data_IF_363126916484
#
_entry.id   IF_363126916484
#
_cell.length_a   1.000
_cell.length_b   1.000
_cell.length_c   1.000
_cell.angle_alpha   90.00
_cell.angle_beta   90.00
_cell.angle_gamma   90.00
#
_symmetry.space_group_name_H-M   'P 1'
#
loop_
_entity.id
_entity.type
_entity.pdbx_description
1 polymer ?
#
# COMPACT_ATOMS: atom_id res chain seq x y z
N UNK A 1 7.97 -5.12 -8.86
CA UNK A 1 8.23 -6.25 -7.73
C UNK A 1 8.35 -7.39 -8.54
N UNK A 2 8.43 -8.71 -7.72
CA UNK A 2 8.31 -9.68 -8.40
C UNK A 2 8.30 -10.90 -7.37
N UNK A 3 7.86 -11.84 -7.50
CA UNK A 3 7.73 -13.13 -7.10
C UNK A 3 7.51 -14.55 -7.30
N UNK A 4 8.17 -15.10 -6.54
CA UNK A 4 7.65 -16.81 -7.59
C UNK A 4 6.57 -17.87 -7.28
N UNK A 5 6.01 -17.99 -8.17
CA UNK A 5 4.46 -19.48 -7.87
C UNK A 5 4.87 -20.08 -6.61
N UNK A 6 3.64 -20.61 -5.69
CA UNK A 6 4.52 -21.59 -4.79
C UNK A 6 5.15 -23.17 -5.39
N UNK A 7 4.87 -23.26 -6.09
CA UNK A 7 5.47 -24.72 -6.58
C UNK A 7 6.94 -24.11 -7.41
N UNK A 8 7.35 -23.09 -7.23
CA UNK A 8 8.90 -22.62 -7.76
C UNK A 8 8.84 -22.68 -9.60
N UNK A 9 7.84 -22.73 -10.52
CA UNK A 9 7.53 -22.91 -11.75
C UNK A 9 7.78 -21.67 -12.45
N UNK A 10 6.85 -20.81 -11.95
CA UNK A 10 6.67 -19.38 -12.84
C UNK A 10 7.60 -18.12 -11.74
N UNK A 11 7.74 -17.15 -12.31
CA UNK A 11 8.38 -16.00 -11.54
C UNK A 11 7.03 -14.95 -12.31
N UNK A 12 6.41 -14.52 -11.49
CA UNK A 12 5.53 -13.12 -11.83
C UNK A 12 6.02 -12.16 -11.45
N UNK A 13 5.95 -11.24 -12.31
CA UNK A 13 6.58 -9.86 -12.75
C UNK A 13 5.79 -8.62 -12.82
N UNK A 14 5.76 -8.12 -11.57
CA UNK A 14 4.69 -6.51 -11.64
C UNK A 14 5.16 -5.56 -13.09
N UNK A 15 4.75 -5.31 -13.74
CA UNK A 15 5.31 -4.11 -14.76
C UNK A 15 3.93 -2.89 -14.52
N UNK A 16 4.62 -2.17 -13.29
CA UNK A 16 3.89 -0.76 -12.91
C UNK A 16 3.10 -0.13 -14.21
N UNK A 17 4.08 0.23 -15.21
CA UNK A 17 3.90 0.86 -16.27
C UNK A 17 3.97 2.82 -16.37
N UNK A 18 4.64 3.31 -15.33
CA UNK A 18 4.79 4.80 -14.24
C UNK A 18 4.91 5.29 -15.84
N UNK A 19 3.51 6.55 -15.54
CA UNK A 19 3.97 7.62 -16.58
C UNK A 19 4.63 8.61 -16.51
N UNK A 20 5.20 9.27 -17.48
CA UNK A 20 5.96 10.34 -17.41
C UNK A 20 5.48 11.58 -17.06
N UNK A 21 6.43 12.44 -16.23
CA UNK A 21 5.70 13.43 -15.49
C UNK A 21 4.90 14.57 -16.32
N UNK A 22 5.39 14.55 -17.24
CA UNK A 22 4.02 15.19 -18.60
C UNK A 22 3.43 14.99 -19.26
N UNK A 23 2.87 13.06 -19.16
CA UNK A 23 2.31 12.14 -19.45
C UNK A 23 2.00 12.29 -21.03
N UNK A 24 3.12 12.46 -21.80
CA UNK A 24 3.40 12.33 -22.68
C UNK A 24 3.50 10.66 -23.45
N UNK A 25 4.57 10.16 -22.38
CA UNK A 25 4.40 8.63 -22.14
C UNK A 25 3.34 7.97 -21.15
N UNK A 26 2.57 6.99 -21.52
CA UNK A 26 1.92 6.05 -20.22
C UNK A 26 1.69 4.50 -20.87
N UNK A 27 2.16 4.03 -20.67
CA UNK A 27 2.61 2.57 -20.92
C UNK A 27 1.64 1.88 -19.72
N UNK A 28 0.99 1.04 -20.51
CA UNK A 28 -0.10 -0.58 -20.13
C UNK A 28 0.70 -1.09 -19.12
N UNK A 29 0.06 -0.59 -18.02
CA UNK A 29 0.66 -1.75 -16.74
C UNK A 29 0.57 -3.48 -17.24
N UNK A 30 0.61 -4.42 -16.69
CA UNK A 30 0.59 -5.56 -16.77
C UNK A 30 1.56 -6.18 -15.95
N UNK A 31 1.24 -7.56 -15.80
CA UNK A 31 2.27 -9.05 -15.21
C UNK A 31 2.71 -9.63 -16.09
N UNK A 32 3.93 -9.95 -16.44
CA UNK A 32 4.56 -10.79 -16.71
C UNK A 32 4.73 -12.00 -16.13
N UNK A 33 4.83 -13.05 -16.45
CA UNK A 33 4.33 -14.93 -16.18
C UNK A 33 5.75 -15.33 -17.16
N UNK A 34 6.85 -15.73 -16.15
CA UNK A 34 7.93 -15.95 -16.99
C UNK A 34 8.06 -17.31 -16.21
N UNK A 35 8.24 -18.35 -17.23
CA UNK A 35 8.44 -19.84 -16.91
C UNK A 35 10.12 -20.24 -16.20
N UNK A 36 10.21 -20.22 -15.13
CA UNK A 36 11.59 -20.38 -14.30
C UNK A 36 12.58 -20.98 -14.68
N UNK A 37 12.46 -22.39 -16.08
CA UNK A 37 12.67 -23.58 -16.04
C UNK A 37 13.51 -23.39 -17.81
N UNK A 38 11.93 -22.45 -19.15
CA UNK A 38 12.50 -22.15 -20.29
C UNK A 38 12.47 -21.03 -20.51
N UNK A 39 12.63 -19.88 -19.82
CA UNK A 39 12.26 -18.91 -19.67
C UNK A 39 11.86 -17.73 -20.63
N UNK A 40 10.59 -18.99 -21.39
CA UNK A 40 9.37 -18.16 -21.92
C UNK A 40 8.85 -17.12 -21.06
N UNK A 41 8.03 -16.21 -21.82
CA UNK A 41 7.17 -15.39 -20.87
C UNK A 41 5.65 -14.56 -21.96
N UNK A 42 4.85 -14.91 -20.87
CA UNK A 42 3.63 -14.60 -21.47
C UNK A 42 3.02 -12.98 -20.38
N UNK A 43 2.25 -11.96 -20.53
CA UNK A 43 2.30 -11.40 -20.20
C UNK A 43 0.42 -11.23 -20.06
N UNK A 44 -0.07 -11.08 -19.02
CA UNK A 44 -1.65 -10.80 -18.18
C UNK A 44 -1.67 -9.23 -18.22
N UNK A 45 -2.81 -8.86 -19.28
CA UNK A 45 -3.01 -7.38 -19.67
C UNK A 45 -4.18 -7.13 -18.98
N UNK A 46 -4.83 -6.43 -18.62
CA UNK A 46 -5.48 -5.81 -18.38
C UNK A 46 -6.98 -5.80 -19.54
N UNK A 47 -8.19 -6.10 -19.53
CA UNK A 47 -9.45 -5.83 -20.87
C UNK A 47 -9.44 -4.33 -21.17
N UNK A 48 -9.25 -4.41 -22.73
CA UNK A 48 -9.29 -2.89 -23.08
C UNK A 48 -11.16 -3.39 -23.03
N UNK A 49 -12.31 -1.63 -22.53
CA UNK A 49 -13.12 -1.65 -22.75
C UNK A 49 -14.15 -2.56 -21.73
N UNK A 50 -13.16 -2.82 -20.49
CA UNK A 50 -13.92 -3.41 -19.56
C UNK A 50 -14.12 -2.18 -18.72
N UNK A 51 -15.49 -2.30 -18.41
CA UNK A 51 -15.98 -1.43 -17.13
C UNK A 51 -15.54 -2.28 -15.95
N UNK A 52 -14.80 -1.24 -15.15
CA UNK A 52 -13.75 -1.37 -13.53
C UNK A 52 -14.78 -0.37 -12.75
N UNK A 53 -16.14 -1.01 -12.69
CA UNK A 53 -17.03 0.01 -11.60
C UNK A 53 -16.28 0.37 -10.49
N UNK A 54 -16.00 1.57 -9.79
CA UNK A 54 -15.82 1.95 -8.49
C UNK A 54 -14.35 1.94 -8.44
N UNK A 55 -13.60 2.00 -9.76
CA UNK A 55 -12.44 1.90 -9.67
C UNK A 55 -11.81 2.69 -10.14
N UNK A 56 -10.87 3.83 -9.07
CA UNK A 56 -10.02 5.12 -9.94
C UNK A 56 -9.29 4.75 -10.78
N UNK A 57 -9.06 5.74 -12.06
CA UNK A 57 -8.19 5.61 -13.25
C UNK A 57 -8.03 7.59 -13.21
N UNK A 58 -6.84 7.36 -13.39
CA UNK A 58 -6.16 8.77 -13.14
C UNK A 58 -5.42 9.16 -14.27
N UNK A 59 -4.95 10.01 -14.73
CA UNK A 59 -4.29 10.69 -15.98
C UNK A 59 -5.28 11.10 -16.84
N UNK A 60 -4.67 12.16 -17.95
CA UNK A 60 -5.47 13.15 -18.62
C UNK A 60 -6.16 11.89 -19.88
N UNK A 61 -7.09 11.80 -19.71
CA UNK A 61 -7.24 10.53 -20.97
C UNK A 61 -7.01 9.17 -20.72
N UNK A 62 -6.22 8.64 -19.99
CA UNK A 62 -5.96 7.22 -19.57
C UNK A 62 -6.97 6.64 -19.66
N UNK A 63 -6.41 5.60 -19.91
CA UNK A 63 -7.15 3.93 -20.02
C UNK A 63 -7.19 3.13 -18.79
N UNK A 64 -8.37 2.29 -18.36
CA UNK A 64 -7.90 1.43 -17.06
C UNK A 64 -6.61 0.29 -17.20
N UNK A 65 -5.94 0.35 -18.30
CA UNK A 65 -4.89 -0.04 -18.14
C UNK A 65 -3.03 0.68 -18.10
N UNK A 66 -3.34 1.77 -18.14
CA UNK A 66 -2.65 3.22 -18.18
C UNK A 66 -2.74 3.63 -16.79
N UNK A 67 -3.70 3.36 -16.00
CA UNK A 67 -3.98 3.76 -14.55
C UNK A 67 -3.79 2.65 -13.60
N UNK A 68 -4.19 1.70 -14.34
CA UNK A 68 -3.77 0.73 -13.21
C UNK A 68 -2.20 -0.09 -13.03
N UNK A 69 -1.42 0.67 -12.21
CA UNK A 69 -0.10 0.42 -12.22
C UNK A 69 0.18 -0.93 -11.06
N UNK A 70 0.28 -1.88 -11.59
CA UNK A 70 0.87 -3.18 -11.06
C UNK A 70 2.16 -3.16 -10.39
N UNK A 71 2.23 -3.30 -8.80
CA UNK A 71 3.36 -2.90 -7.83
C UNK A 71 3.36 -4.15 -6.73
N UNK A 72 2.60 -4.71 -6.37
CA UNK A 72 2.96 -6.12 -5.59
C UNK A 72 2.35 -7.22 -5.52
N UNK A 73 2.68 -8.36 -5.86
CA UNK A 73 2.20 -9.59 -5.92
C UNK A 73 1.91 -10.73 -4.74
N UNK A 74 1.50 -10.79 -4.46
CA UNK A 74 1.32 -12.17 -3.24
C UNK A 74 0.35 -13.65 -4.36
N UNK A 75 1.27 -14.71 -3.87
CA UNK A 75 0.13 -15.70 -4.58
C UNK A 75 -0.02 -16.99 -3.48
N UNK A 76 -1.18 -16.82 -3.94
CA UNK A 76 -2.08 -17.80 -2.98
C UNK A 76 -1.52 -19.34 -2.64
N UNK A 77 -0.91 -19.68 -1.54
CA UNK A 77 -0.14 -20.89 -1.46
C UNK A 77 -0.86 -22.27 -2.07
N UNK A 78 -1.97 -22.28 -3.18
CA UNK A 78 -2.74 -22.96 -3.67
C UNK A 78 -2.04 -23.10 -5.00
N UNK A 79 -1.52 -21.89 -5.06
CA UNK A 79 -1.01 -21.42 -6.52
C UNK A 79 -2.02 -21.76 -7.98
N UNK A 80 -3.35 -20.99 -7.62
CA UNK A 80 -4.72 -21.16 -8.29
C UNK A 80 -4.73 -19.70 -8.93
N UNK A 81 -3.97 -18.50 -7.78
CA UNK A 81 -4.43 -17.12 -7.75
C UNK A 81 -3.46 -16.34 -7.44
N UNK A 82 -3.20 -14.93 -8.00
CA UNK A 82 -2.18 -14.02 -7.84
C UNK A 82 -3.28 -13.16 -7.18
N UNK A 83 -2.64 -12.35 -6.32
CA UNK A 83 -3.67 -10.58 -6.01
C UNK A 83 -2.40 -10.06 -5.96
N UNK A 84 -2.37 -8.72 -7.09
CA UNK A 84 -1.80 -7.56 -7.53
C UNK A 84 -2.35 -6.48 -7.05
N UNK A 85 -1.82 -5.55 -6.20
CA UNK A 85 -1.92 -4.13 -6.11
C UNK A 85 -1.50 -3.07 -7.08
N UNK A 86 -2.61 -2.60 -7.42
CA UNK A 86 -2.98 -1.52 -7.91
C UNK A 86 -2.79 0.20 -7.30
N UNK A 87 -1.68 0.39 -6.61
CA UNK A 87 -1.13 1.12 -5.86
C UNK A 87 -2.24 2.38 -6.18
N UNK A 88 -2.02 3.08 -7.34
CA UNK A 88 -2.28 4.70 -7.79
C UNK A 88 -3.59 4.58 -8.10
N UNK A 89 -4.61 3.24 -8.44
CA UNK A 89 -5.68 3.24 -8.46
C UNK A 89 -6.45 2.33 -7.37
N UNK A 90 -6.08 2.72 -5.80
CA UNK A 90 -6.46 2.28 -4.59
C UNK A 90 -7.48 0.68 -4.71
N UNK A 91 -6.64 -0.26 -5.33
CA UNK A 91 -7.35 -1.19 -5.94
C UNK A 91 -6.20 -2.26 -6.01
N UNK A 92 -7.11 -3.61 -6.19
CA UNK A 92 -6.21 -5.37 -6.01
C UNK A 92 -7.52 -5.86 -7.09
N UNK A 93 -6.19 -6.62 -8.26
CA UNK A 93 -6.78 -7.31 -8.83
C UNK A 93 -6.14 -8.63 -8.76
N UNK A 94 -7.20 -9.54 -9.45
CA UNK A 94 -7.28 -11.26 -9.07
C UNK A 94 -6.64 -11.92 -10.27
N UNK A 95 -5.74 -12.16 -10.53
CA UNK A 95 -4.87 -12.82 -11.66
C UNK A 95 -5.37 -14.41 -11.83
N UNK A 96 -5.40 -15.12 -12.58
CA UNK A 96 -5.90 -16.37 -12.50
C UNK A 96 -4.60 -16.82 -13.08
N UNK A 97 -3.60 -17.99 -12.41
CA UNK A 97 -2.64 -18.06 -12.75
C UNK A 97 -2.68 -18.85 -14.03
N UNK A 98 -3.43 -20.12 -13.72
CA UNK A 98 -3.67 -21.36 -14.81
C UNK A 98 -4.51 -20.37 -16.22
N UNK A 99 -5.01 -18.99 -16.03
CA UNK A 99 -5.64 -19.08 -17.40
C UNK A 99 -4.66 -17.78 -17.67
N UNK A 100 -3.94 -17.57 -16.73
CA UNK A 100 -2.64 -16.40 -17.39
C UNK A 100 -3.60 -15.00 -17.96
N UNK A 101 -4.75 -15.03 -16.85
CA UNK A 101 -5.33 -13.27 -17.19
C UNK A 101 -6.01 -13.10 -15.89
N UNK A 102 -6.37 -11.42 -15.57
CA UNK A 102 -6.95 -10.93 -14.93
C UNK A 102 -8.56 -11.39 -14.54
N UNK A 103 -9.08 -12.06 -13.61
CA UNK A 103 -10.44 -12.63 -13.36
C UNK A 103 -11.21 -11.05 -12.76
N UNK A 104 -10.91 -10.50 -12.12
CA UNK A 104 -11.66 -8.97 -11.55
C UNK A 104 -10.81 -8.43 -11.13
N UNK A 105 -10.94 -6.74 -10.97
CA UNK A 105 -10.69 -5.82 -9.92
C UNK A 105 -11.31 -5.30 -9.13
N UNK A 106 -10.89 -5.04 -7.91
CA UNK A 106 -11.63 -4.40 -6.71
C UNK A 106 -10.95 -3.09 -6.10
N UNK A 107 -11.85 -2.26 -6.37
CA UNK A 107 -11.32 -1.24 -5.36
C UNK A 107 -11.76 -1.39 -3.98
N UNK A 108 -10.17 -0.58 -3.28
CA UNK A 108 -10.34 -0.79 -1.75
C UNK A 108 -11.22 0.46 -1.45
N UNK A 109 -11.44 1.09 -2.26
CA UNK A 109 -12.26 2.47 -2.16
C UNK A 109 -11.33 3.71 -1.66
N UNK A 110 -11.63 4.93 -1.52
CA UNK A 110 -10.71 6.27 -1.40
C UNK A 110 -11.08 7.26 0.16
N UNK A 111 -9.57 7.37 0.73
CA UNK A 111 -9.42 7.85 2.67
C UNK A 111 -10.89 8.97 2.50
N UNK A 112 -12.11 8.98 2.44
CA UNK A 112 -12.85 10.35 3.08
C UNK A 112 -12.40 10.72 4.18
N UNK A 113 -11.83 12.11 4.08
CA UNK A 113 -11.27 13.20 5.23
C UNK A 113 -12.48 13.64 6.14
N UNK A 114 -14.29 13.38 5.60
CA UNK A 114 -14.93 13.92 6.07
C UNK A 114 -15.77 13.32 6.74
N UNK A 115 -15.14 11.59 6.94
CA UNK A 115 -15.82 10.71 7.58
C UNK A 115 -15.65 11.15 9.09
N UNK A 116 -16.32 10.39 9.95
CA UNK A 116 -16.26 10.93 11.19
C UNK A 116 -15.14 10.03 12.15
N UNK A 117 -14.95 9.03 11.43
CA UNK A 117 -13.90 8.46 11.80
C UNK A 117 -11.92 9.14 11.56
N UNK A 118 -11.63 10.35 11.64
CA UNK A 118 -11.00 10.85 11.37
C UNK A 118 -10.27 11.61 12.68
N UNK A 119 -9.81 10.66 13.64
CA UNK A 119 -9.32 11.11 15.00
C UNK A 119 -8.69 12.76 14.76
N UNK A 120 -8.46 13.42 14.38
CA UNK A 120 -8.21 14.89 14.72
C UNK A 120 -6.89 14.89 14.52
N UNK A 121 -5.78 14.34 14.24
CA UNK A 121 -4.52 14.46 13.98
C UNK A 121 -4.45 15.52 12.78
N UNK A 122 -3.84 17.02 13.42
CA UNK A 122 -4.09 17.93 12.08
C UNK A 122 -3.31 17.82 11.43
N UNK A 123 -3.48 17.53 10.34
CA UNK A 123 -3.05 17.71 8.78
C UNK A 123 -3.50 19.21 8.34
N UNK A 124 -2.96 19.57 7.49
CA UNK A 124 -2.94 21.16 6.73
C UNK A 124 -3.20 20.62 5.39
N UNK A 125 -4.59 20.93 4.52
CA UNK A 125 -4.58 20.30 3.36
C UNK A 125 -4.58 21.24 2.39
N UNK A 126 -3.97 21.18 1.63
CA UNK A 126 -4.33 21.95 0.30
C UNK A 126 -5.65 22.05 -0.59
N UNK A 127 -6.36 21.97 -0.09
CA UNK A 127 -8.30 21.69 -0.54
C UNK A 127 -8.68 23.02 -0.72
N UNK A 128 -7.88 23.88 -0.21
CA UNK A 128 -8.56 25.78 0.02
C UNK A 128 -8.25 25.67 -1.45
N UNK A 129 -8.18 24.93 -2.80
CA UNK A 129 -8.49 25.51 -3.67
C UNK A 129 -9.24 24.83 -4.53
N UNK A 130 -10.21 24.01 -3.92
CA UNK A 130 -11.46 23.19 -4.17
C UNK A 130 -12.70 24.17 -3.75
N UNK A 131 -13.53 24.18 -4.42
CA UNK A 131 -15.05 24.60 -3.57
C UNK A 131 -15.29 23.19 -3.00
N UNK A 132 -15.65 23.62 -2.10
CA UNK A 132 -16.28 22.46 -1.15
C UNK A 132 -17.84 22.67 -0.59
N UNK A 133 -18.94 22.49 -0.81
CA UNK A 133 -20.06 22.33 0.30
C UNK A 133 -19.72 22.71 1.04
N UNK A 134 -20.51 23.66 1.40
CA UNK A 134 -20.09 24.29 2.92
C UNK A 134 -20.78 23.55 4.06
N UNK A 135 -21.80 22.45 3.58
CA UNK A 135 -22.08 21.40 4.26
C UNK A 135 -21.09 20.17 4.34
N UNK A 136 -20.30 19.88 3.49
CA UNK A 136 -19.30 18.66 3.73
C UNK A 136 -18.54 18.60 4.96
N UNK A 137 -17.89 20.02 5.78
CA UNK A 137 -16.91 19.80 6.30
C UNK A 137 -17.34 20.73 7.45
N UNK A 138 -17.22 20.63 8.66
CA UNK A 138 -17.37 21.88 9.50
C UNK A 138 -16.20 22.65 9.45
N UNK A 139 -16.30 24.15 9.55
CA UNK A 139 -15.54 25.33 9.27
C UNK A 139 -13.93 25.35 10.05
N UNK A 140 -13.84 24.32 11.38
CA UNK A 140 -12.32 24.48 11.46
C UNK A 140 -12.18 23.10 10.90
N UNK A 141 -12.38 22.18 10.80
CA UNK A 141 -11.96 20.70 9.96
C UNK A 141 -11.15 21.62 8.60
N UNK A 142 -12.24 22.50 8.08
CA UNK A 142 -11.52 23.10 6.79
C UNK A 142 -10.46 23.80 6.99
N UNK A 143 -10.09 24.50 7.66
CA UNK A 143 -9.11 24.83 8.14
C UNK A 143 -7.77 24.31 8.09
N UNK A 144 -8.38 23.17 9.27
CA UNK A 144 -7.02 22.29 9.61
C UNK A 144 -6.43 21.52 8.41
N UNK A 145 -7.50 21.26 7.16
CA UNK A 145 -7.54 20.12 6.10
C UNK A 145 -6.95 21.32 5.21
N UNK A 146 -6.49 22.23 5.71
CA UNK A 146 -6.45 23.32 3.74
C UNK A 146 -5.06 22.91 3.27
N UNK A 147 -4.09 21.91 3.07
CA UNK A 147 -3.05 22.11 2.89
C UNK A 147 -2.85 20.48 2.25
N UNK A 148 -4.04 19.53 2.44
CA UNK A 148 -3.74 17.85 2.35
C UNK A 148 -4.24 18.05 0.74
N UNK A 149 -3.35 16.75 0.28
CA UNK A 149 -3.47 16.40 -1.07
C UNK A 149 -4.44 15.67 -1.29
N UNK A 150 -5.51 16.07 -2.23
CA UNK A 150 -7.15 15.98 -2.76
C UNK A 150 -7.03 15.20 -3.85
N UNK A 151 -7.82 14.15 -4.30
CA UNK A 151 -8.22 13.80 -5.19
C UNK A 151 -9.26 14.94 -6.25
N UNK A 152 -9.18 15.30 -7.18
CA UNK A 152 -10.51 16.35 -7.87
C UNK A 152 -10.68 15.24 -9.15
N UNK A 153 -10.88 14.53 -8.89
CA UNK A 153 -11.53 13.15 -10.20
C UNK A 153 -12.56 12.26 -9.52
N UNK A 154 -12.94 12.44 -8.17
CA UNK A 154 -14.12 12.44 -7.31
C UNK A 154 -14.22 13.16 -6.09
N UNK A 155 -15.66 12.79 -5.71
CA UNK A 155 -15.60 13.47 -4.08
C UNK A 155 -16.50 14.42 -4.79
N UNK A 156 -17.26 15.13 -6.06
CA UNK A 156 -18.21 15.76 -6.58
C UNK A 156 -19.72 14.81 -6.44
N UNK A 157 -20.53 14.64 -5.49
CA UNK A 157 -21.31 13.04 -6.01
C UNK A 157 -22.59 13.75 -6.86
N UNK A 158 -23.00 14.62 -6.55
CA UNK A 158 -24.38 14.65 -7.28
C UNK A 158 -23.90 15.86 -8.63
N UNK A 159 -22.21 16.06 -8.94
CA UNK A 159 -22.01 16.50 -10.11
C UNK A 159 -22.31 18.03 -10.43
N UNK A 160 -22.64 18.90 -9.48
CA UNK A 160 -23.18 20.50 -9.31
C UNK A 160 -21.95 21.42 -9.56
N UNK A 161 -20.30 20.93 -9.44
CA UNK A 161 -19.20 21.29 -9.35
C UNK A 161 -18.73 21.92 -8.02
N UNK A 162 -19.02 21.71 -7.02
CA UNK A 162 -18.30 21.66 -5.39
C UNK A 162 -17.93 20.26 -5.24
N UNK A 163 -17.45 19.92 -3.93
CA UNK A 163 -16.82 18.74 -3.61
C UNK A 163 -17.73 18.27 -2.48
N UNK A 164 -18.43 17.26 -2.30
CA UNK A 164 -19.42 16.60 -1.08
C UNK A 164 -17.92 15.80 -0.05
N UNK A 165 -17.01 15.27 -0.26
CA UNK A 165 -16.05 14.52 0.46
C UNK A 165 -15.09 15.24 -0.32
N UNK A 166 -14.01 15.21 0.33
CA UNK A 166 -12.29 15.36 0.86
C UNK A 166 -11.51 13.52 0.79
N UNK A 167 -11.70 13.82 -0.41
CA UNK A 167 -10.90 12.23 -0.82
C UNK A 167 -9.31 12.34 -0.99
N UNK A 168 -8.67 11.55 -0.41
CA UNK A 168 -7.42 10.82 -0.63
C UNK A 168 -7.37 9.46 -1.64
N UNK A 169 -5.72 9.44 -2.29
CA UNK A 169 -5.93 7.76 -2.34
C UNK A 169 -4.71 7.44 -1.74
N UNK A 170 -4.24 6.19 -1.76
CA UNK A 170 -3.60 5.79 -0.01
C UNK A 170 -4.56 5.85 1.33
N UNK A 171 -4.89 4.56 1.69
CA UNK A 171 -4.90 4.90 3.54
C UNK A 171 -4.77 5.18 4.54
N UNK A 172 -3.02 5.19 4.47
CA UNK A 172 -2.32 5.38 5.53
C UNK A 172 -2.42 4.00 6.21
N UNK A 173 -3.02 3.09 6.04
CA UNK A 173 -3.02 1.92 6.81
C UNK A 173 -3.24 0.82 6.07
N UNK A 174 -3.10 -0.52 7.09
CA UNK A 174 -3.30 -2.09 6.31
C UNK A 174 -4.20 -2.69 6.66
N UNK A 175 -4.61 -3.16 5.93
CA UNK A 175 -6.10 -3.80 5.05
C UNK A 175 -6.19 -5.56 5.28
N UNK A 176 -6.52 -5.97 6.18
CA UNK A 176 -7.21 -7.83 6.37
C UNK A 176 -8.08 -7.56 5.51
N UNK A 177 -7.81 -8.67 4.18
CA UNK A 177 -9.00 -8.88 3.20
C UNK A 177 -9.73 -9.88 3.26
N UNK A 178 -10.71 -10.93 2.94
CA UNK A 178 -11.39 -12.17 2.64
C UNK A 178 -10.91 -12.30 0.98
N UNK A 179 -10.98 -13.85 1.11
CA UNK A 179 -10.51 -14.59 -0.38
C UNK A 179 -11.58 -13.76 -1.36
N UNK A 180 -12.70 -12.97 -0.81
CA UNK A 180 -13.40 -12.49 -1.83
C UNK A 180 -12.78 -10.89 -2.48
N UNK A 181 -12.21 -10.08 -1.56
CA UNK A 181 -11.31 -8.65 -0.93
C UNK A 181 -12.22 -8.41 -0.27
N UNK A 182 -13.34 -8.43 0.12
CA UNK A 182 -14.17 -7.34 1.36
C UNK A 182 -13.19 -7.09 2.46
N UNK A 183 -12.77 -5.77 2.89
CA UNK A 183 -12.28 -5.71 4.24
C UNK A 183 -13.12 -6.10 5.39
N UNK A 184 -12.12 -7.25 5.99
CA UNK A 184 -12.64 -7.59 7.50
C UNK A 184 -11.96 -6.80 8.79
N UNK A 185 -10.50 -5.80 8.57
CA UNK A 185 -10.31 -4.92 9.26
C UNK A 185 -9.41 -4.47 8.76
N UNK A 186 -9.48 -2.75 8.87
CA UNK A 186 -7.84 -1.95 9.03
C UNK A 186 -8.10 -1.29 9.91
N UNK A 187 -6.42 -0.85 10.17
CA UNK A 187 -5.70 -0.39 11.26
C UNK A 187 -6.09 1.39 11.42
N UNK A 188 -6.73 1.76 10.56
CA UNK A 188 -7.15 2.97 9.73
C UNK A 188 -5.73 3.75 10.20
N UNK A 189 -6.31 5.28 11.36
CA UNK A 189 -5.09 6.27 11.97
C UNK A 189 -4.10 5.39 12.60
N UNK A 190 -4.58 4.41 13.01
CA UNK A 190 -3.10 3.83 14.42
C UNK A 190 -1.89 3.84 14.07
N UNK A 191 -0.69 3.24 12.46
CA UNK A 191 0.33 3.84 12.15
C UNK A 191 0.71 5.64 12.23
N UNK A 192 0.13 6.49 12.04
CA UNK A 192 0.05 7.70 12.30
C UNK A 192 0.23 7.94 13.73
N UNK A 193 -1.10 7.48 14.69
CA UNK A 193 -1.59 7.67 16.36
C UNK A 193 0.45 6.57 16.53
N UNK A 194 0.34 5.28 16.15
CA UNK A 194 2.13 4.64 17.19
C UNK A 194 2.94 5.90 16.53
N UNK A 195 3.15 5.78 15.42
CA UNK A 195 4.29 6.69 14.94
C UNK A 195 5.00 8.08 15.32
N UNK A 196 3.47 9.15 16.01
CA UNK A 196 3.66 10.24 16.76
C UNK A 196 4.09 9.41 17.94
N UNK A 197 3.48 8.80 18.47
CA UNK A 197 3.67 8.26 19.91
C UNK A 197 5.26 8.24 20.43
N UNK A 198 5.79 6.92 19.55
CA UNK A 198 6.97 6.21 20.03
C UNK A 198 8.01 6.79 19.14
N UNK A 199 8.23 7.50 18.23
CA UNK A 199 9.11 8.00 17.51
C UNK A 199 8.76 9.26 16.74
N UNK A 200 8.42 10.46 17.81
CA UNK A 200 7.66 11.72 17.62
C UNK A 200 8.77 12.35 16.21
N UNK A 201 9.94 12.26 16.45
CA UNK A 201 11.38 13.09 15.79
C UNK A 201 10.84 12.13 14.06
N UNK A 202 10.12 11.54 13.84
CA UNK A 202 9.97 10.21 12.54
C UNK A 202 8.44 10.40 11.75
N UNK A 203 7.44 11.27 12.85
CA UNK A 203 6.32 11.51 12.37
C UNK A 203 5.96 12.11 11.42
N UNK A 204 5.53 11.20 9.86
CA UNK A 204 4.82 11.76 8.96
C UNK A 204 6.49 12.47 8.61
N UNK A 205 7.45 12.09 8.64
CA UNK A 205 8.68 12.47 8.14
C UNK A 205 9.16 11.77 6.86
N UNK A 206 9.77 12.81 5.74
CA UNK A 206 10.22 12.24 4.35
C UNK A 206 11.72 10.68 5.07
N UNK A 207 11.89 10.25 4.09
CA UNK A 207 12.72 9.35 4.30
C UNK A 207 14.20 10.11 4.10
N UNK A 208 14.29 11.01 3.60
CA UNK A 208 15.34 11.95 3.24
C UNK A 208 16.43 12.25 4.90
N UNK A 209 17.61 12.46 4.37
CA UNK A 209 19.33 12.21 5.56
C UNK A 209 18.55 13.55 6.54
N UNK A 210 17.54 14.52 6.45
CA UNK A 210 17.20 15.54 7.58
C UNK A 210 15.62 14.70 7.93
N UNK A 211 16.07 15.10 9.19
CA UNK A 211 14.53 15.05 10.12
C UNK A 211 13.64 15.89 9.76
N UNK A 212 12.80 16.23 9.53
CA UNK A 212 11.92 17.02 9.19
C UNK A 212 10.43 16.11 9.58
N UNK A 213 10.06 16.65 10.82
CA UNK A 213 9.08 15.75 10.78
C UNK A 213 7.78 16.50 10.55
N UNK A 214 6.20 15.36 10.36
CA UNK A 214 5.02 16.15 9.58
C UNK A 214 5.52 16.93 8.35
N UNK A 215 6.50 16.70 7.13
CA UNK A 215 6.70 17.22 6.31
C UNK A 215 5.65 16.35 5.35
N UNK A 216 4.92 15.35 5.47
CA UNK A 216 4.96 14.38 4.82
C UNK A 216 3.06 14.14 4.82
N UNK A 217 2.62 15.34 6.33
CA UNK A 217 1.30 14.81 6.72
C UNK A 217 0.34 15.43 5.62
N UNK A 218 0.64 16.78 4.78
CA UNK A 218 -0.15 17.00 4.27
C UNK A 218 -0.49 16.32 2.48
N UNK A 219 -0.02 14.94 2.41
CA UNK A 219 0.74 14.46 1.53
C UNK A 219 0.55 12.61 1.89
N UNK A 220 0.92 11.98 1.77
CA UNK A 220 0.91 10.44 1.89
C UNK A 220 1.10 9.38 3.25
N UNK A 221 1.67 10.39 4.17
CA UNK A 221 1.99 10.45 5.44
C UNK A 221 3.15 9.42 5.70
N UNK A 222 3.08 8.34 6.30
CA UNK A 222 4.12 7.43 6.62
C UNK A 222 4.16 6.52 5.48
N UNK A 223 3.36 6.22 4.48
CA UNK A 223 3.76 5.52 3.23
C UNK A 223 3.69 3.99 3.60
N UNK A 224 2.66 2.88 4.47
CA UNK A 224 2.58 1.81 4.43
C UNK A 224 2.90 1.12 3.23
N UNK A 225 3.71 0.01 3.07
CA UNK A 225 4.32 -0.15 1.72
C UNK A 225 4.00 -1.94 1.50
N UNK A 226 5.63 -2.26 1.45
CA UNK A 226 5.50 -3.73 1.59
C UNK A 226 5.03 -4.32 2.49
N UNK A 227 4.81 -5.18 2.64
CA UNK A 227 4.10 -6.51 3.70
C UNK A 227 4.86 -7.91 3.50
N UNK A 228 5.23 -8.52 4.27
CA UNK A 228 5.70 -9.81 4.45
C UNK A 228 4.76 -10.58 5.58
N UNK A 229 4.06 -11.89 5.30
CA UNK A 229 3.72 -12.04 6.58
C UNK A 229 4.09 -13.75 6.86
N UNK A 230 4.69 -13.95 8.05
CA UNK A 230 5.42 -15.47 9.29
C UNK A 230 4.98 -15.58 9.91
N UNK A 231 4.99 -16.66 10.77
CA UNK A 231 5.07 -17.78 11.52
C UNK A 231 6.65 -17.40 12.45
N UNK A 232 6.48 -16.55 14.01
CA UNK A 232 7.26 -16.09 14.86
C UNK A 232 6.54 -17.06 16.19
N UNK A 233 7.67 -17.73 16.99
CA UNK A 233 6.89 -18.81 17.87
C UNK A 233 5.37 -19.63 18.20
N UNK A 234 5.13 -19.90 16.76
CA UNK A 234 3.47 -20.33 16.33
C UNK A 234 2.88 -19.18 16.32
N UNK A 235 3.01 -17.83 16.35
CA UNK A 235 1.81 -17.11 15.81
C UNK A 235 1.88 -16.90 14.44
N UNK A 236 1.41 -15.93 14.24
CA UNK A 236 1.32 -15.55 12.51
C UNK A 236 1.25 -14.32 12.69
N UNK A 237 2.73 -13.12 12.43
CA UNK A 237 2.27 -11.99 11.56
C UNK A 237 2.50 -11.64 10.81
N UNK A 238 2.11 -10.09 10.52
CA UNK A 238 2.34 -9.45 9.29
C UNK A 238 3.53 -7.95 9.84
N UNK A 239 4.27 -8.45 8.99
CA UNK A 239 5.22 -7.19 8.87
C UNK A 239 5.42 -6.29 7.71
N UNK A 240 5.02 -4.99 8.21
CA UNK A 240 4.41 -3.66 7.59
C UNK A 240 6.15 -2.66 7.29
N UNK A 241 6.21 -2.78 6.17
CA UNK A 241 6.98 -1.44 5.60
C UNK A 241 6.60 0.14 5.48
N UNK A 242 7.22 1.14 6.33
CA UNK A 242 6.63 1.88 6.34
C UNK A 242 7.68 3.24 5.79
N UNK A 243 7.30 3.64 4.11
CA UNK A 243 8.17 3.66 3.45
C UNK A 243 8.76 4.99 4.02
N UNK A 244 8.17 6.04 3.94
CA UNK A 244 8.73 7.44 4.17
C UNK A 244 8.90 7.50 5.85
N UNK A 245 8.63 6.78 7.03
CA UNK A 245 8.94 6.82 8.36
C UNK A 245 10.11 6.00 8.32
N UNK A 246 10.51 5.42 7.49
CA UNK A 246 11.86 4.34 7.51
C UNK A 246 11.72 3.32 8.26
N UNK A 247 10.66 2.68 8.78
CA UNK A 247 10.66 1.76 10.04
C UNK A 247 9.83 0.87 9.40
N UNK A 248 9.41 -0.44 10.44
CA UNK A 248 8.83 -1.92 10.06
C UNK A 248 8.32 -2.09 11.32
N UNK A 249 6.84 -2.01 11.01
CA UNK A 249 5.62 -2.59 12.24
C UNK A 249 5.35 -3.81 12.67
N UNK A 250 5.50 -4.55 13.38
CA UNK A 250 4.77 -5.93 13.48
C UNK A 250 3.45 -6.27 13.78
N UNK A 251 2.67 -6.82 12.82
CA UNK A 251 1.35 -6.91 13.27
C UNK A 251 1.08 -8.11 13.78
N UNK A 252 0.35 -8.76 14.93
CA UNK A 252 -0.35 -10.39 15.36
C UNK A 252 -1.58 -10.25 14.71
N UNK A 253 -1.50 -11.42 13.92
CA UNK A 253 -3.01 -11.34 13.06
C UNK A 253 -3.83 -12.72 14.04
N UNK A 254 -3.43 -12.68 14.88
CA UNK A 254 -3.80 -14.36 15.79
C UNK A 254 -4.65 -13.63 17.33
N UNK A 255 -4.25 -12.22 17.59
CA UNK A 255 -5.03 -12.48 18.93
C UNK A 255 -6.23 -12.32 18.86
N UNK A 256 -6.96 -11.40 17.99
CA UNK A 256 -8.59 -12.14 17.94
C UNK A 256 -8.77 -12.03 16.21
N UNK A 257 -9.77 -13.14 16.22
CA UNK A 257 -10.25 -13.68 14.66
C UNK A 257 -10.43 -12.57 14.00
N UNK A 258 -9.89 -12.44 12.76
CA UNK A 258 -10.04 -11.21 11.96
C UNK A 258 -9.42 -10.30 11.99
N UNK A 259 -9.03 -10.14 13.24
CA UNK A 259 -8.02 -8.29 13.37
C UNK A 259 -6.57 -8.59 13.55
N UNK A 260 -5.84 -7.81 13.26
CA UNK A 260 -4.96 -7.65 13.31
C UNK A 260 -4.45 -6.48 15.02
N UNK A 261 -3.52 -7.13 15.66
CA UNK A 261 -3.14 -6.40 16.97
C UNK A 261 -1.43 -5.43 17.03
N UNK A 262 -1.03 -3.98 17.02
CA UNK A 262 0.39 -4.14 16.97
C UNK A 262 1.17 -4.95 17.76
N UNK A 263 1.99 -5.57 17.77
CA UNK A 263 3.41 -5.86 18.30
C UNK A 263 4.42 -5.37 18.25
N UNK A 264 4.94 -4.49 17.34
CA UNK A 264 6.40 -3.81 17.35
C UNK A 264 5.86 -2.53 16.26
N UNK A 265 6.98 -1.97 16.71
CA UNK A 265 7.66 -0.91 16.05
C UNK A 265 9.18 -0.14 16.20
N UNK A 266 9.97 -0.67 15.22
CA UNK A 266 11.12 -0.60 15.02
C UNK A 266 11.45 0.32 13.96
N UNK A 267 13.00 0.56 13.92
CA UNK A 267 13.37 1.48 12.27
C UNK A 267 14.93 1.59 12.79
N UNK A 268 15.92 1.33 12.16
CA UNK A 268 17.49 1.44 12.17
C UNK A 268 18.34 2.61 10.87
N UNK A 269 17.28 3.40 10.62
CA UNK A 269 17.87 4.83 10.88
C UNK A 269 18.72 5.59 11.50
N UNK A 270 19.71 6.13 11.05
CA UNK A 270 19.85 6.26 9.82
C UNK A 270 20.43 5.55 9.01
N UNK A 271 21.06 4.45 9.02
CA UNK A 271 21.65 3.60 8.13
C UNK A 271 20.96 3.11 6.95
N UNK A 272 19.39 2.26 7.52
CA UNK A 272 18.44 1.84 6.69
C UNK A 272 17.19 3.07 6.31
N UNK A 273 16.86 3.54 5.42
CA UNK A 273 16.00 4.56 4.96
C UNK A 273 15.40 4.03 3.63
N UNK A 274 13.47 4.21 3.50
CA UNK A 274 12.64 3.65 2.57
C UNK A 274 12.86 1.93 2.11
N UNK A 275 11.76 1.64 3.43
CA UNK A 275 12.06 0.08 2.83
C UNK A 275 10.54 -0.07 2.00
N UNK A 276 10.96 -0.53 1.23
CA UNK A 276 10.73 -1.00 -0.11
C UNK A 276 10.47 -2.65 0.18
N UNK A 277 10.89 -3.37 -0.56
CA UNK A 277 10.74 -4.86 -0.14
C UNK A 277 10.82 -5.65 0.93
N UNK A 278 10.36 -6.68 1.02
CA UNK A 278 10.05 -7.46 2.65
C UNK A 278 9.92 -8.41 2.22
N UNK A 279 10.56 -9.49 2.72
CA UNK A 279 10.81 -11.19 2.98
C UNK A 279 11.19 -11.77 4.12
N UNK A 280 10.11 -12.44 4.76
CA UNK A 280 9.98 -12.78 6.03
C UNK A 280 11.35 -14.75 5.88
N UNK A 281 12.17 -14.70 6.58
CA UNK A 281 12.86 -16.19 6.29
C UNK A 281 12.44 -16.99 7.18
N UNK A 282 11.44 -18.72 7.28
CA UNK A 282 10.99 -19.03 8.47
C UNK A 282 12.71 -19.74 9.46
N UNK A 283 12.52 -19.42 10.37
CA UNK A 283 13.76 -20.63 11.18
C UNK A 283 13.78 -21.57 10.55
N UNK A 284 13.32 -22.26 10.08
CA UNK A 284 13.75 -23.65 9.26
C UNK A 284 14.80 -23.48 8.26
N UNK A 285 14.99 -22.44 7.45
CA UNK A 285 15.00 -22.09 6.17
C UNK A 285 16.41 -20.79 6.40
N UNK A 286 16.73 -20.49 8.06
CA UNK A 286 17.44 -19.88 8.47
C UNK A 286 18.79 -20.57 8.93
N UNK A 287 19.93 -19.45 8.69
CA UNK A 287 20.94 -20.28 9.26
C UNK A 287 21.34 -20.38 9.99
N UNK A 288 20.87 -19.13 11.15
CA UNK A 288 20.97 -19.12 12.40
C UNK A 288 19.91 -19.29 13.15
N UNK A 289 19.17 -20.54 12.47
CA UNK A 289 17.70 -21.10 13.14
C UNK A 289 17.18 -20.22 13.83
N UNK A 290 16.89 -19.13 13.78
CA UNK A 290 16.06 -17.77 13.89
C UNK A 290 14.91 -16.99 13.20
N UNK A 291 14.16 -17.17 13.02
CA UNK A 291 13.45 -16.05 11.61
C UNK A 291 14.20 -14.94 11.78
N UNK A 292 14.14 -14.16 9.93
CA UNK A 292 14.53 -13.48 9.89
C UNK A 292 13.78 -12.41 8.89
N UNK A 293 13.81 -11.16 8.71
CA UNK A 293 13.08 -10.46 8.12
C UNK A 293 14.47 -9.52 7.00
N UNK A 294 14.14 -9.67 6.18
CA UNK A 294 15.17 -9.26 4.71
C UNK A 294 14.44 -7.99 4.30
N UNK A 295 14.87 -6.71 4.46
CA UNK A 295 14.60 -5.57 4.18
C UNK A 295 15.30 -4.82 3.55
N UNK A 296 14.75 -4.72 1.87
CA UNK A 296 15.15 -3.97 1.03
C UNK A 296 15.11 -2.07 1.16
N UNK A 297 16.05 -1.06 1.18
CA UNK A 297 16.11 0.08 1.39
C UNK A 297 16.49 1.21 0.37
N UNK A 298 15.36 1.62 -0.39
CA UNK A 298 15.70 2.22 -1.52
C UNK A 298 16.60 3.04 -1.83
N UNK A 299 16.29 4.08 -0.63
CA UNK A 299 17.06 5.74 -0.37
C UNK A 299 18.35 5.06 -0.05
N UNK A 300 18.48 4.40 0.66
CA UNK A 300 19.94 3.75 1.01
C UNK A 300 20.54 2.72 0.40
N UNK A 301 19.94 2.10 -0.45
CA UNK A 301 20.49 1.26 -1.60
C UNK A 301 21.41 -0.20 -0.66
N UNK A 302 20.74 -0.24 0.21
CA UNK A 302 20.77 -1.29 1.29
C UNK A 302 20.24 -2.28 1.68
N UNK A 303 20.81 -3.12 2.25
CA UNK A 303 19.99 -4.85 2.93
C UNK A 303 19.99 -5.00 3.72
N UNK A 304 18.87 -4.65 5.34
CA UNK A 304 18.72 -5.09 6.36
C UNK A 304 18.17 -6.52 6.61
N UNK A 305 18.62 -6.95 7.90
CA UNK A 305 18.58 -8.20 7.87
C UNK A 305 18.36 -8.27 9.14
N UNK A 306 16.93 -8.57 9.91
CA UNK A 306 16.52 -8.50 11.14
C UNK A 306 16.19 -9.86 11.46
N UNK A 307 16.68 -10.24 12.82
CA UNK A 307 16.15 -11.05 13.50
C UNK A 307 14.82 -10.92 14.17
N UNK A 308 14.10 -11.80 13.89
CA UNK A 308 12.47 -11.75 14.74
C UNK A 308 12.49 -12.82 15.49
N UNK A 309 11.89 -12.12 17.11
CA UNK A 309 11.96 -13.09 18.10
C UNK A 309 10.32 -12.48 18.74
N UNK A 310 9.75 -13.90 19.13
CA UNK A 310 8.84 -13.52 20.16
C UNK A 310 8.67 -12.52 20.70
N UNK A 311 7.53 -11.74 21.32
CA UNK A 311 6.77 -10.96 21.71
C UNK A 311 6.87 -11.10 23.72
N UNK A 312 7.74 -10.95 24.27
CA UNK A 312 8.09 -11.53 25.70
C UNK A 312 6.96 -11.36 26.67
#
# INVERSE_FOLDING_TARGET
>A
MLTFTPDGRSVLVANEGEPSADYETDPEGSVTIVDAVTFDSEQARFAAGKDYEDVRVFGPGASPAQGFEPEYIAADPGGRLAYVTLQEADAVAILDLKQRRFRSVRSLGLKDWGARDYDGFSEEVRAGSLPLDPTALPAAQRSALSRLNVTNTAGDDDGDGDYDRLLTFGGRSMSVLDHALNVRYDTGAELERETLARTPSLFNADHGPALEPDNRSDDKGPEPEGVAVGAVGGRQYAFLGLERHSGIVAYDLEEEPGRASLAALAHSRPIDRGPEGIAFVPASDSPSGVPLLLVTNETTSTIGVWQVAPAG
#
